data_IF_899215809561
#
_entry.id   IF_899215809561
#
_cell.length_a   1.000
_cell.length_b   1.000
_cell.length_c   1.000
_cell.angle_alpha   90.00
_cell.angle_beta   90.00
_cell.angle_gamma   90.00
#
_symmetry.space_group_name_H-M   'P 1'
#
loop_
_entity.id
_entity.type
_entity.pdbx_description
1 polymer ?
#
# COMPACT_ATOMS: atom_id res chain seq x y z
N UNK A 1 8.11 -53.66 -15.17
CA UNK A 1 9.18 -54.43 -16.25
C UNK A 1 9.46 -53.23 -16.77
N UNK A 2 10.93 -53.51 -16.85
CA UNK A 2 12.08 -52.69 -17.89
C UNK A 2 12.37 -50.98 -17.52
N UNK A 3 13.32 -50.56 -16.95
CA UNK A 3 14.64 -50.77 -16.81
C UNK A 3 15.29 -50.31 -17.70
N UNK A 4 16.18 -49.07 -17.47
CA UNK A 4 17.38 -48.63 -18.13
C UNK A 4 17.12 -47.80 -19.45
N UNK A 5 18.07 -46.37 -19.08
CA UNK A 5 19.51 -46.63 -19.53
C UNK A 5 19.77 -45.37 -19.06
N UNK A 6 20.89 -44.80 -18.46
CA UNK A 6 22.08 -44.16 -17.87
C UNK A 6 23.13 -44.08 -18.59
N UNK A 7 23.44 -42.73 -19.52
CA UNK A 7 24.64 -43.07 -20.07
C UNK A 7 25.24 -41.25 -19.01
N UNK A 8 26.89 -41.44 -18.99
CA UNK A 8 27.61 -40.98 -18.23
C UNK A 8 28.57 -40.37 -19.49
N UNK A 9 29.28 -39.52 -20.07
CA UNK A 9 30.66 -38.81 -20.38
C UNK A 9 31.08 -37.66 -20.29
N UNK A 10 31.48 -36.77 -20.10
CA UNK A 10 32.76 -37.23 -19.62
C UNK A 10 33.44 -35.65 -19.50
N UNK A 11 34.22 -35.47 -18.35
CA UNK A 11 35.10 -34.76 -18.49
C UNK A 11 36.56 -33.95 -19.17
N UNK A 12 36.65 -32.89 -20.06
CA UNK A 12 37.76 -32.45 -20.44
C UNK A 12 38.32 -31.03 -19.73
N UNK A 13 38.91 -31.17 -18.99
CA UNK A 13 39.68 -30.11 -18.08
C UNK A 13 41.06 -29.38 -19.67
N UNK A 14 40.84 -28.25 -19.69
CA UNK A 14 42.22 -27.70 -20.52
C UNK A 14 42.77 -26.24 -19.55
N UNK A 15 43.94 -26.75 -19.25
CA UNK A 15 44.69 -25.38 -17.99
C UNK A 15 45.81 -24.85 -19.92
N UNK A 16 45.69 -23.37 -19.70
CA UNK A 16 46.46 -22.93 -20.35
C UNK A 16 47.62 -21.74 -19.71
N UNK A 17 48.34 -22.00 -19.29
CA UNK A 17 49.38 -20.87 -18.31
C UNK A 17 49.59 -19.86 -19.54
N UNK A 18 50.09 -18.44 -18.78
CA UNK A 18 50.76 -17.35 -18.76
C UNK A 18 51.46 -17.06 -20.50
N UNK A 19 51.66 -15.71 -20.46
CA UNK A 19 52.67 -14.54 -20.54
C UNK A 19 52.91 -13.65 -20.22
N UNK A 20 53.76 -13.41 -18.93
CA UNK A 20 54.12 -12.36 -18.45
C UNK A 20 55.27 -11.47 -19.79
N UNK A 21 55.02 -10.19 -20.18
CA UNK A 21 56.03 -9.61 -20.30
C UNK A 21 56.25 -8.23 -19.71
N UNK A 22 57.00 -7.98 -19.33
CA UNK A 22 57.68 -6.79 -18.57
C UNK A 22 58.76 -5.92 -19.04
N UNK A 23 59.26 -4.64 -19.75
CA UNK A 23 60.19 -3.93 -19.54
C UNK A 23 59.93 -2.66 -19.89
N UNK A 24 60.55 -1.64 -19.02
CA UNK A 24 61.84 -0.65 -18.51
C UNK A 24 62.16 -0.01 -19.59
N UNK A 25 61.95 1.28 -18.51
CA UNK A 25 63.41 2.48 -18.64
C UNK A 25 63.59 2.98 -20.12
N UNK A 26 63.79 4.32 -20.42
CA UNK A 26 64.29 4.96 -19.25
C UNK A 26 64.65 6.63 -20.59
N UNK A 27 64.57 7.71 -19.71
CA UNK A 27 65.36 8.95 -19.98
C UNK A 27 64.98 9.79 -20.96
N UNK A 28 64.56 11.25 -20.23
CA UNK A 28 65.34 12.58 -20.60
C UNK A 28 65.00 13.41 -21.96
N UNK A 29 64.31 14.75 -21.03
CA UNK A 29 64.93 15.83 -21.48
C UNK A 29 64.05 16.24 -22.49
N UNK A 30 64.05 17.60 -21.71
CA UNK A 30 63.70 19.50 -22.16
C UNK A 30 62.43 19.61 -23.09
N UNK A 31 61.94 20.82 -22.11
CA UNK A 31 61.98 22.36 -22.57
C UNK A 31 60.81 22.45 -23.84
N UNK A 32 60.09 23.29 -23.27
CA UNK A 32 59.40 24.98 -23.80
C UNK A 32 58.36 24.94 -23.82
N UNK A 33 57.39 25.22 -23.44
CA UNK A 33 56.08 26.37 -23.62
C UNK A 33 55.27 26.17 -24.74
N UNK A 34 53.72 26.58 -24.56
CA UNK A 34 52.66 26.57 -25.06
C UNK A 34 51.62 26.66 -24.71
N UNK A 35 50.78 27.94 -24.30
CA UNK A 35 49.63 27.92 -23.59
C UNK A 35 48.47 27.67 -24.34
N UNK A 36 47.90 27.05 -24.13
CA UNK A 36 46.39 26.81 -24.40
C UNK A 36 44.98 25.57 -23.77
N UNK A 37 44.33 26.48 -22.94
CA UNK A 37 43.56 26.32 -22.30
C UNK A 37 42.66 25.79 -22.98
N UNK A 38 42.40 24.07 -23.41
CA UNK A 38 40.89 23.66 -23.85
C UNK A 38 40.09 22.89 -22.58
N UNK A 39 39.56 24.11 -21.61
CA UNK A 39 38.42 23.22 -20.94
C UNK A 39 37.40 22.56 -21.97
N UNK A 40 37.55 21.28 -22.16
CA UNK A 40 36.52 20.33 -22.28
C UNK A 40 35.28 19.92 -21.43
N UNK A 41 34.81 20.64 -21.11
CA UNK A 41 33.26 20.31 -20.48
C UNK A 41 33.03 19.21 -21.11
N UNK A 42 33.36 17.90 -20.46
CA UNK A 42 32.70 16.70 -20.99
C UNK A 42 32.05 17.26 -19.53
N UNK A 43 30.37 17.07 -20.10
CA UNK A 43 29.29 17.07 -19.28
C UNK A 43 29.40 15.72 -19.31
N UNK A 44 29.27 14.85 -17.61
CA UNK A 44 29.02 13.45 -17.88
C UNK A 44 27.77 13.48 -18.12
N UNK A 45 27.30 12.51 -18.81
CA UNK A 45 26.23 11.99 -19.36
C UNK A 45 25.74 11.12 -17.98
N UNK A 46 24.92 11.64 -17.20
CA UNK A 46 24.23 10.92 -16.31
C UNK A 46 23.66 9.54 -17.00
N UNK A 47 23.94 8.53 -16.62
CA UNK A 47 23.69 7.44 -16.92
C UNK A 47 22.48 7.24 -16.41
N UNK A 48 21.05 6.53 -17.33
CA UNK A 48 20.04 6.57 -17.29
C UNK A 48 19.87 5.22 -16.24
N UNK A 49 18.94 5.74 -15.27
CA UNK A 49 18.72 4.75 -14.38
C UNK A 49 18.48 3.49 -14.94
N UNK A 50 18.64 2.38 -13.68
CA UNK A 50 18.49 0.98 -14.62
C UNK A 50 18.31 -0.10 -14.02
N UNK A 51 18.18 -0.98 -14.15
CA UNK A 51 18.28 -2.24 -13.30
C UNK A 51 16.84 -2.54 -12.24
N UNK A 52 17.09 -2.99 -11.11
CA UNK A 52 15.78 -4.12 -11.07
C UNK A 52 14.79 -2.88 -9.75
N UNK A 53 13.74 -2.71 -9.54
CA UNK A 53 13.04 -2.55 -8.54
C UNK A 53 11.81 -3.47 -8.06
N UNK A 54 11.79 -4.11 -6.73
CA UNK A 54 11.05 -5.53 -6.26
C UNK A 54 9.87 -4.83 -5.26
N UNK A 55 8.45 -4.19 -5.28
CA UNK A 55 6.99 -3.85 -4.93
C UNK A 55 6.85 -5.10 -3.87
N UNK A 56 6.32 -4.59 -2.85
CA UNK A 56 4.83 -5.17 -1.73
C UNK A 56 4.11 -4.49 -1.89
N UNK A 57 2.89 -4.85 -2.30
CA UNK A 57 1.83 -3.72 -2.99
C UNK A 57 0.59 -4.49 -1.89
N UNK A 58 -0.61 -4.05 -1.18
CA UNK A 58 -1.74 -3.95 -1.04
C UNK A 58 -2.60 -3.94 -2.27
N UNK A 59 -2.06 -3.09 -3.25
CA UNK A 59 -3.38 -2.32 -4.46
C UNK A 59 -3.90 -3.41 -5.16
N UNK A 60 -4.41 -3.24 -6.05
CA UNK A 60 -5.47 -3.91 -7.03
C UNK A 60 -4.45 -4.17 -8.37
N UNK A 61 -4.14 -5.53 -8.86
CA UNK A 61 -3.22 -5.98 -9.27
C UNK A 61 -2.93 -5.11 -11.12
N UNK A 62 -4.44 -5.27 -11.11
CA UNK A 62 -4.81 -3.98 -12.50
C UNK A 62 -4.44 -2.37 -12.94
N UNK A 63 -4.10 -1.77 -11.51
CA UNK A 63 -4.27 -0.87 -11.19
C UNK A 63 -2.70 -0.75 -11.25
N UNK A 64 -1.94 -1.46 -10.33
CA UNK A 64 -0.24 -1.33 -10.23
C UNK A 64 0.54 -1.73 -11.72
N UNK A 65 -0.06 -2.46 -12.41
CA UNK A 65 0.20 -2.81 -13.85
C UNK A 65 0.56 -1.74 -14.50
N UNK A 66 -0.88 -0.87 -14.07
CA UNK A 66 -1.04 0.49 -15.33
C UNK A 66 -0.23 1.41 -14.74
N UNK A 67 0.16 1.75 -13.48
CA UNK A 67 0.86 2.48 -13.08
C UNK A 67 2.40 2.14 -13.54
N UNK A 68 3.08 1.19 -13.27
CA UNK A 68 4.31 0.21 -13.71
C UNK A 68 4.25 0.89 -15.17
N UNK A 69 3.55 0.38 -16.17
CA UNK A 69 3.48 0.64 -17.58
C UNK A 69 3.86 2.32 -17.93
N UNK A 70 3.61 2.91 -17.00
CA UNK A 70 3.46 4.40 -17.18
C UNK A 70 5.06 5.11 -16.62
N UNK A 71 5.61 4.05 -15.35
CA UNK A 71 7.14 4.19 -14.64
C UNK A 71 7.79 3.91 -16.21
N UNK A 72 7.51 2.58 -16.70
CA UNK A 72 8.89 2.23 -17.70
C UNK A 72 8.65 3.05 -19.12
N UNK A 73 7.50 3.57 -19.44
CA UNK A 73 7.71 4.56 -20.44
C UNK A 73 8.73 5.86 -20.44
N UNK A 74 8.84 6.02 -18.98
CA UNK A 74 10.11 6.93 -18.73
C UNK A 74 11.30 6.36 -18.63
N UNK A 75 11.32 5.18 -17.83
CA UNK A 75 12.24 4.75 -17.09
C UNK A 75 12.25 3.22 -17.75
N UNK A 76 12.55 3.08 -18.86
CA UNK A 76 12.51 1.63 -19.82
C UNK A 76 13.52 0.53 -19.32
N UNK A 77 14.89 0.91 -18.69
CA UNK A 77 15.35 -0.15 -18.15
C UNK A 77 15.65 -0.11 -17.16
N UNK A 78 14.62 0.39 -16.17
CA UNK A 78 13.78 -0.27 -14.76
C UNK A 78 12.71 -1.42 -14.68
N UNK A 79 13.55 -3.25 -14.94
CA UNK A 79 12.32 -3.34 -14.63
C UNK A 79 11.87 -3.88 -13.10
N UNK A 80 10.55 -3.87 -13.41
CA UNK A 80 9.91 -3.94 -12.05
C UNK A 80 8.72 -5.15 -11.65
N UNK A 81 8.86 -5.52 -10.98
CA UNK A 81 8.37 -6.86 -10.75
C UNK A 81 7.49 -6.63 -9.19
N UNK A 82 6.22 -7.09 -8.68
CA UNK A 82 5.99 -7.08 -7.77
C UNK A 82 5.39 -8.02 -6.81
N UNK A 83 4.84 -8.22 -6.09
CA UNK A 83 4.26 -9.24 -4.85
C UNK A 83 2.83 -9.24 -4.24
N UNK A 84 1.71 -8.82 -4.54
CA UNK A 84 0.13 -8.31 -3.79
C UNK A 84 -0.11 -9.48 -2.73
N UNK A 85 -0.34 -8.47 -1.52
CA UNK A 85 -0.72 -9.39 -0.52
C UNK A 85 -0.96 -8.14 0.43
N UNK A 86 -1.84 -8.09 1.60
CA UNK A 86 -2.78 -7.37 2.26
C UNK A 86 -1.41 -6.34 3.62
N UNK A 87 -1.37 -5.13 4.13
CA UNK A 87 -1.13 -4.69 4.34
C UNK A 87 -0.39 -5.04 5.87
N UNK A 88 -1.03 -5.73 6.17
CA UNK A 88 -0.42 -6.63 7.56
C UNK A 88 0.75 -7.74 7.17
N UNK A 89 0.31 -8.40 6.22
CA UNK A 89 1.08 -9.60 5.88
C UNK A 89 2.33 -9.14 5.16
N UNK A 90 2.15 -7.82 4.87
CA UNK A 90 4.03 -6.73 4.25
C UNK A 90 4.41 -7.40 5.35
N UNK A 91 3.96 -6.12 6.13
CA UNK A 91 4.78 -5.61 7.55
C UNK A 91 5.08 -7.14 8.04
N UNK A 92 4.43 -8.36 8.39
CA UNK A 92 4.91 -9.22 8.84
C UNK A 92 6.36 -10.24 7.91
N UNK A 93 6.24 -9.83 6.55
CA UNK A 93 7.16 -10.38 5.63
C UNK A 93 8.37 -9.54 5.83
N UNK A 94 8.19 -8.22 5.75
CA UNK A 94 9.08 -7.15 5.71
C UNK A 94 10.41 -7.53 7.25
N UNK A 95 9.44 -7.92 8.16
CA UNK A 95 10.17 -8.59 10.09
C UNK A 95 11.12 -9.82 9.46
N UNK A 96 10.41 -10.81 8.84
CA UNK A 96 11.20 -12.04 8.26
C UNK A 96 12.17 -11.58 7.86
N UNK A 97 12.40 -10.76 6.59
CA UNK A 97 13.03 -10.61 5.78
C UNK A 97 14.17 -9.33 6.41
N UNK A 98 14.12 -8.80 7.38
CA UNK A 98 15.10 -7.46 8.01
C UNK A 98 16.57 -8.20 7.57
N UNK A 99 16.95 -9.41 7.90
CA UNK A 99 18.30 -9.41 8.03
C UNK A 99 18.78 -9.69 6.24
N UNK A 100 18.04 -10.00 5.26
CA UNK A 100 18.08 -9.88 4.12
C UNK A 100 16.59 -9.77 3.27
N UNK A 101 16.34 -7.97 2.93
CA UNK A 101 15.09 -7.58 2.61
C UNK A 101 15.28 -8.16 0.73
N UNK A 102 13.97 -8.85 0.50
CA UNK A 102 13.63 -9.40 -1.10
C UNK A 102 12.59 -8.01 -1.25
N UNK A 103 12.19 -6.98 -0.83
CA UNK A 103 11.54 -6.21 -1.44
C UNK A 103 12.70 -4.54 -1.30
N UNK A 104 12.08 -4.00 -2.42
CA UNK A 104 12.73 -2.75 -2.31
C UNK A 104 11.81 -1.25 -2.15
N UNK A 105 10.36 -1.79 -2.05
CA UNK A 105 9.47 -0.83 -1.93
C UNK A 105 8.30 -1.33 -1.29
N UNK A 106 7.31 -0.51 -0.52
CA UNK A 106 6.39 -0.83 -0.14
C UNK A 106 4.95 -0.16 -0.31
N UNK A 107 4.12 -0.35 -1.45
CA UNK A 107 3.33 0.34 -1.47
C UNK A 107 2.04 -0.19 -1.23
N UNK A 108 1.23 1.08 -0.48
CA UNK A 108 -0.20 0.63 0.22
C UNK A 108 0.09 0.29 1.35
N UNK A 109 0.55 1.00 2.53
CA UNK A 109 0.78 0.76 4.01
C UNK A 109 0.19 1.48 4.88
N UNK A 110 -1.10 1.36 5.52
CA UNK A 110 -1.94 1.59 6.70
C UNK A 110 -0.94 2.61 7.73
N UNK A 111 -1.43 3.75 7.86
CA UNK A 111 -0.47 4.31 8.59
C UNK A 111 0.02 3.92 10.04
N UNK A 112 -0.63 3.03 10.81
CA UNK A 112 -0.26 2.16 11.55
C UNK A 112 0.87 1.29 11.65
N UNK A 113 0.44 0.48 10.30
CA UNK A 113 1.76 -0.76 9.71
C UNK A 113 2.70 0.19 9.67
N UNK A 114 2.60 1.25 8.90
CA UNK A 114 4.20 2.18 8.22
C UNK A 114 4.68 2.80 9.97
N UNK A 115 4.02 2.87 10.61
CA UNK A 115 4.25 4.01 12.19
C UNK A 115 5.14 1.94 12.90
N UNK A 116 4.15 1.06 13.20
CA UNK A 116 4.93 0.28 13.27
C UNK A 116 6.19 -0.59 12.90
N UNK A 117 6.62 -0.39 11.45
CA UNK A 117 7.85 -0.21 10.63
C UNK A 117 8.79 -0.05 10.82
N UNK A 118 8.48 2.09 11.05
CA UNK A 118 9.54 2.72 11.36
C UNK A 118 9.82 2.41 12.76
N UNK A 119 8.94 2.12 13.26
CA UNK A 119 9.61 1.77 14.81
C UNK A 119 10.28 0.55 15.43
N UNK A 120 10.19 -0.44 14.10
CA UNK A 120 10.80 -1.76 14.57
C UNK A 120 11.74 -1.58 13.47
N UNK A 121 12.44 -0.18 13.27
CA UNK A 121 13.62 -0.09 11.86
C UNK A 121 13.28 -1.11 10.33
N UNK A 122 12.16 -0.94 9.92
CA UNK A 122 12.01 -1.66 8.46
C UNK A 122 12.25 -1.04 7.32
N UNK A 123 11.91 0.16 7.80
CA UNK A 123 12.10 1.62 7.08
C UNK A 123 12.80 2.30 6.54
N UNK A 124 13.51 2.94 5.14
CA UNK A 124 14.42 3.54 5.48
C UNK A 124 14.08 5.18 4.68
N UNK A 125 15.36 5.91 5.74
CA UNK A 125 14.53 7.38 6.04
C UNK A 125 15.47 8.39 4.71
N UNK A 126 14.48 9.12 4.44
CA UNK A 126 15.04 9.68 3.19
C UNK A 126 14.29 11.25 2.88
N UNK A 127 14.50 12.00 2.03
CA UNK A 127 13.94 13.41 1.72
C UNK A 127 13.47 13.54 0.63
N UNK A 128 12.22 13.35 0.34
CA UNK A 128 11.64 13.33 -1.27
C UNK A 128 11.34 14.63 -1.80
N UNK A 129 11.60 15.42 -2.83
CA UNK A 129 11.52 16.75 -3.16
C UNK A 129 9.41 17.24 -3.05
N UNK A 130 8.49 16.25 -2.87
CA UNK A 130 7.55 16.92 -2.31
C UNK A 130 7.23 16.71 -1.12
N UNK A 131 8.24 16.53 -0.05
CA UNK A 131 7.64 16.46 1.12
C UNK A 131 6.91 17.44 2.00
N UNK A 132 7.33 18.66 1.14
CA UNK A 132 6.73 19.95 2.05
C UNK A 132 5.16 20.21 1.49
N UNK A 133 4.58 19.52 0.52
CA UNK A 133 2.90 19.36 -0.13
C UNK A 133 2.20 18.51 0.72
N UNK A 134 2.95 17.86 1.74
CA UNK A 134 2.56 16.66 2.75
C UNK A 134 2.22 17.12 3.86
N UNK A 135 0.96 16.90 4.56
CA UNK A 135 0.79 17.42 5.73
C UNK A 135 1.52 16.71 6.70
N UNK A 136 1.65 16.99 8.09
CA UNK A 136 2.62 16.79 9.03
C UNK A 136 2.06 15.07 9.90
N UNK A 137 0.97 15.31 9.79
CA UNK A 137 0.00 14.32 9.87
C UNK A 137 -0.51 13.00 9.27
N UNK A 138 0.05 13.04 7.83
CA UNK A 138 0.43 12.32 6.91
C UNK A 138 1.88 11.60 6.54
N UNK A 139 2.73 11.76 7.44
CA UNK A 139 4.13 11.25 7.11
C UNK A 139 4.89 11.20 8.19
N UNK A 140 6.32 10.08 7.89
CA UNK A 140 7.25 10.07 9.24
C UNK A 140 7.42 11.48 10.08
N UNK A 141 8.20 11.87 10.43
CA UNK A 141 8.92 13.01 10.86
C UNK A 141 10.35 12.93 10.65
N UNK A 142 10.66 11.76 10.42
CA UNK A 142 12.31 11.17 10.25
C UNK A 142 12.23 10.74 8.34
N UNK A 143 10.85 10.93 7.58
CA UNK A 143 11.21 10.49 6.29
C UNK A 143 11.20 8.97 5.86
N UNK A 144 10.63 8.53 7.12
CA UNK A 144 10.87 6.43 6.83
C UNK A 144 9.26 6.12 5.97
N UNK A 145 8.01 7.01 5.87
CA UNK A 145 6.91 6.83 5.42
C UNK A 145 6.72 7.92 4.58
N UNK A 146 5.61 8.06 3.67
CA UNK A 146 4.75 9.37 3.35
C UNK A 146 3.38 8.54 2.69
N UNK A 147 2.71 9.23 3.32
CA UNK A 147 1.20 9.19 3.20
C UNK A 147 0.84 9.28 1.25
N UNK A 148 0.53 8.78 0.71
CA UNK A 148 -0.17 8.98 -0.66
C UNK A 148 -1.19 9.21 -0.84
N UNK A 149 -2.60 8.15 -0.66
CA UNK A 149 -3.67 8.86 -0.35
C UNK A 149 -4.39 8.79 0.83
N UNK A 150 -6.03 9.04 0.97
CA UNK A 150 -6.72 9.04 2.47
C UNK A 150 -7.88 7.92 1.53
N UNK A 151 -7.89 7.22 2.67
CA UNK A 151 -8.68 5.98 2.45
C UNK A 151 -10.23 6.66 3.52
N UNK A 152 -11.16 7.16 3.02
CA UNK A 152 -12.76 7.07 4.61
C UNK A 152 -12.92 5.07 4.32
N UNK A 153 -13.29 5.02 5.64
CA UNK A 153 -13.77 4.00 5.46
C UNK A 153 -15.32 4.07 5.55
N UNK A 154 -15.90 3.31 5.13
CA UNK A 154 -17.55 3.66 5.19
C UNK A 154 -18.58 2.36 4.73
N UNK A 155 -19.57 2.08 4.88
CA UNK A 155 -20.65 1.42 4.73
C UNK A 155 -20.78 1.05 3.63
N UNK A 156 -20.20 -0.19 2.66
CA UNK A 156 -20.33 -0.63 1.35
C UNK A 156 -22.17 -0.91 1.30
N UNK A 157 -22.68 -1.29 0.42
CA UNK A 157 -24.19 -1.24 -0.40
C UNK A 157 -24.13 -2.29 -1.24
N UNK A 158 -24.85 -2.85 -1.04
CA UNK A 158 -25.50 -3.92 -2.44
C UNK A 158 -26.38 -3.13 -3.19
N UNK A 159 -26.36 -2.34 -4.19
CA UNK A 159 -27.16 -1.44 -4.72
C UNK A 159 -28.66 -1.72 -5.37
N UNK A 160 -28.15 -2.81 -5.81
CA UNK A 160 -29.86 -3.78 -6.55
C UNK A 160 -30.53 -4.11 -4.86
N UNK A 161 -30.06 -3.99 -3.74
CA UNK A 161 -31.00 -4.12 -2.51
C UNK A 161 -31.19 -3.30 -1.73
N UNK A 162 -30.07 -2.43 -1.78
CA UNK A 162 -30.72 -1.28 -0.40
C UNK A 162 -29.96 0.13 -1.35
N UNK A 163 -30.70 1.50 -0.95
CA UNK A 163 -30.15 2.82 -1.16
C UNK A 163 -29.79 3.22 -0.05
N UNK A 164 -28.92 4.59 -0.59
CA UNK A 164 -29.06 5.25 0.80
C UNK A 164 -29.84 5.63 1.71
N UNK A 165 -30.82 5.93 1.25
CA UNK A 165 -31.96 5.67 2.58
C UNK A 165 -32.45 4.83 3.32
N UNK A 166 -32.22 3.51 2.81
CA UNK A 166 -32.57 2.42 3.14
C UNK A 166 -31.83 1.26 3.71
N UNK A 167 -30.33 1.90 3.63
CA UNK A 167 -29.36 1.39 4.35
C UNK A 167 -28.82 1.50 5.62
N UNK A 168 -28.34 1.12 6.58
CA UNK A 168 -27.47 1.69 7.62
C UNK A 168 -27.06 3.33 7.20
N UNK A 169 -27.16 4.40 8.03
CA UNK A 169 -27.31 5.54 8.24
C UNK A 169 -26.03 6.13 9.06
N UNK A 170 -25.22 5.17 10.52
CA UNK A 170 -24.37 5.76 10.88
C UNK A 170 -23.84 4.17 11.34
N UNK A 171 -22.74 3.80 12.19
CA UNK A 171 -22.32 2.56 12.24
C UNK A 171 -22.78 2.04 13.11
N UNK A 172 -23.61 2.90 14.47
CA UNK A 172 -24.23 1.73 15.48
C UNK A 172 -25.37 1.94 14.70
N UNK A 173 -26.49 2.05 13.06
CA UNK A 173 -27.17 1.08 12.84
C UNK A 173 -26.65 -0.35 12.44
N UNK A 174 -25.57 -0.82 12.04
CA UNK A 174 -25.61 -1.95 11.93
C UNK A 174 -25.66 -3.17 12.77
N UNK A 175 -25.81 -3.09 14.27
CA UNK A 175 -25.94 -3.41 15.32
C UNK A 175 -27.58 -3.65 15.38
N UNK A 176 -28.15 -3.58 14.57
CA UNK A 176 -30.26 -3.41 14.60
C UNK A 176 -29.89 -4.93 14.04
N UNK A 177 -30.74 -5.96 14.81
CA UNK A 177 -31.29 -7.24 14.68
C UNK A 177 -31.48 -7.24 12.75
N UNK A 178 -32.56 -6.42 12.00
CA UNK A 178 -32.90 -6.19 11.17
C UNK A 178 -31.76 -6.80 9.79
N UNK A 179 -30.95 -6.74 10.40
CA UNK A 179 -29.55 -6.88 9.45
C UNK A 179 -28.67 -8.33 9.64
N UNK A 180 -29.21 -9.06 10.49
CA UNK A 180 -28.71 -10.16 10.70
C UNK A 180 -28.40 -11.44 9.32
N UNK A 181 -27.17 -11.74 9.35
CA UNK A 181 -27.30 -12.62 8.45
C UNK A 181 -27.13 -11.98 7.08
N UNK A 182 -26.64 -10.37 7.10
CA UNK A 182 -27.13 -9.29 5.74
C UNK A 182 -25.59 -8.97 5.62
N UNK A 183 -24.10 -8.67 6.62
CA UNK A 183 -23.16 -8.12 6.82
C UNK A 183 -21.78 -9.44 6.71
N UNK A 184 -21.21 -9.05 5.01
CA UNK A 184 -20.11 -10.03 4.76
C UNK A 184 -19.09 -8.99 5.19
N UNK A 185 -18.48 -9.73 6.07
CA UNK A 185 -16.95 -8.90 6.52
C UNK A 185 -15.34 -9.34 5.48
N UNK A 186 -14.66 -8.82 5.17
CA UNK A 186 -13.01 -9.58 5.26
C UNK A 186 -12.38 -10.15 6.03
N UNK A 187 -11.72 -11.28 5.97
CA UNK A 187 -11.16 -11.45 7.28
C UNK A 187 -9.99 -10.57 7.62
N UNK A 188 -10.70 -10.01 9.11
CA UNK A 188 -9.89 -8.82 9.92
C UNK A 188 -8.44 -8.86 9.90
N UNK A 189 -7.85 -10.05 10.23
CA UNK A 189 -6.47 -10.10 10.44
C UNK A 189 -5.11 -9.73 9.33
N UNK A 190 -5.95 -9.79 8.29
CA UNK A 190 -5.13 -9.63 7.14
C UNK A 190 -5.30 -8.22 6.14
N UNK A 191 -5.94 -7.96 6.71
CA UNK A 191 -6.77 -6.59 5.86
C UNK A 191 -6.56 -5.15 6.43
N UNK A 192 -5.62 -4.05 6.19
CA UNK A 192 -5.80 -3.09 6.69
C UNK A 192 -6.62 -2.19 6.85
N UNK A 193 -7.60 -2.47 6.10
CA UNK A 193 -9.15 -1.66 5.92
C UNK A 193 -9.39 -2.15 7.02
N UNK A 194 -10.17 -3.45 7.33
CA UNK A 194 -10.67 -3.94 8.18
C UNK A 194 -10.03 -4.20 9.65
N UNK A 195 -8.75 -3.63 9.80
CA UNK A 195 -8.10 -3.35 11.29
C UNK A 195 -8.24 -2.35 11.70
N UNK A 196 -8.01 -1.43 10.37
CA UNK A 196 -8.46 0.28 10.87
C UNK A 196 -9.80 0.63 11.10
N UNK A 197 -10.84 0.28 10.38
CA UNK A 197 -12.64 0.08 10.54
C UNK A 197 -12.61 -0.48 12.51
N UNK A 198 -12.19 -1.89 12.79
CA UNK A 198 -12.24 -2.59 13.90
C UNK A 198 -11.78 -2.01 15.41
N UNK A 199 -9.92 -1.56 15.25
CA UNK A 199 -9.53 -0.44 15.65
C UNK A 199 -10.14 0.65 15.93
N UNK A 200 -11.09 1.70 15.02
CA UNK A 200 -11.07 2.90 14.85
C UNK A 200 -12.54 2.86 16.30
N UNK A 201 -13.83 1.54 15.85
CA UNK A 201 -14.81 1.52 16.58
C UNK A 201 -14.57 1.11 18.01
N UNK A 202 -13.32 0.90 18.32
CA UNK A 202 -12.93 0.81 19.68
C UNK A 202 -12.53 1.89 20.62
N UNK A 203 -11.45 2.91 19.69
CA UNK A 203 -11.44 3.95 20.07
C UNK A 203 -12.74 4.59 20.25
N UNK A 204 -13.64 4.55 19.21
CA UNK A 204 -14.79 5.28 19.29
C UNK A 204 -15.83 5.28 20.15
N UNK A 205 -15.55 3.81 20.54
CA UNK A 205 -15.87 3.68 22.14
C UNK A 205 -15.55 3.92 23.44
N UNK A 206 -14.60 4.38 23.20
CA UNK A 206 -13.56 4.94 24.64
C UNK A 206 -12.27 4.20 24.52
N UNK A 207 -11.07 4.61 23.83
CA UNK A 207 -9.93 3.77 24.34
C UNK A 207 -9.22 3.70 25.36
N UNK A 208 -9.93 4.23 26.68
CA UNK A 208 -9.12 3.52 27.93
C UNK A 208 -10.03 2.44 28.74
N UNK A 209 -11.56 2.61 27.61
CA UNK A 209 -12.29 1.03 28.17
C UNK A 209 -12.54 0.45 26.84
N UNK A 210 -11.58 -0.24 26.31
CA UNK A 210 -11.74 -0.99 25.08
C UNK A 210 -12.61 -2.14 25.04
N UNK A 211 -13.42 -2.46 26.32
CA UNK A 211 -14.63 -3.51 26.66
C UNK A 211 -15.49 -3.06 26.35
N UNK A 212 -15.58 -1.40 25.78
CA UNK A 212 -17.00 -0.95 24.84
C UNK A 212 -17.25 -1.18 24.05
N UNK A 213 -15.54 -1.12 22.95
CA UNK A 213 -15.49 -1.48 21.82
C UNK A 213 -15.80 -3.36 21.50
N UNK A 214 -15.26 -3.55 22.23
CA UNK A 214 -15.33 -5.05 21.98
C UNK A 214 -16.90 -5.61 22.31
N UNK A 215 -17.54 -5.21 23.06
CA UNK A 215 -18.90 -5.02 23.32
C UNK A 215 -20.10 -4.37 22.00
N UNK A 216 -19.15 -3.75 20.82
CA UNK A 216 -19.98 -3.24 19.59
C UNK A 216 -19.74 -4.16 18.98
N UNK A 217 -18.55 -4.74 18.56
CA UNK A 217 -17.55 -5.63 17.60
C UNK A 217 -18.26 -7.05 17.60
N UNK A 218 -18.90 -6.97 19.21
CA UNK A 218 -19.55 -8.34 19.46
C UNK A 218 -20.81 -8.57 19.16
N UNK A 219 -21.47 -7.28 18.47
CA UNK A 219 -22.96 -7.08 18.77
C UNK A 219 -22.87 -6.99 16.89
N UNK A 220 -21.83 -6.47 16.35
CA UNK A 220 -21.73 -6.63 14.93
C UNK A 220 -21.37 -7.47 14.46
N UNK A 221 -20.89 -8.73 15.20
CA UNK A 221 -20.35 -10.12 14.51
C UNK A 221 -21.66 -10.88 14.53
N UNK A 222 -22.42 -10.71 15.96
CA UNK A 222 -23.96 -11.53 15.71
C UNK A 222 -24.79 -11.24 14.28
N UNK A 223 -24.39 -9.78 13.94
CA UNK A 223 -25.11 -9.50 12.31
C UNK A 223 -24.34 -10.73 10.82
N UNK A 224 -23.04 -10.79 11.46
CA UNK A 224 -22.12 -10.76 10.36
C UNK A 224 -22.57 -12.51 10.45
N UNK A 225 -23.20 -12.26 8.42
CA UNK A 225 -23.40 -13.80 8.36
C UNK A 225 -21.69 -14.69 8.25
N UNK A 226 -20.32 -13.50 7.08
CA UNK A 226 -19.30 -14.49 7.23
C UNK A 226 -18.31 -13.75 7.27
N UNK A 227 -17.14 -14.17 7.78
CA UNK A 227 -15.50 -13.54 7.07
C UNK A 227 -15.04 -14.07 6.31
N UNK A 228 -15.19 -13.01 4.73
CA UNK A 228 -14.68 -13.91 3.57
C UNK A 228 -12.58 -13.87 3.83
N UNK A 229 -12.03 -14.73 3.29
CA UNK A 229 -10.46 -14.10 3.03
C UNK A 229 -10.16 -13.43 1.95
N UNK A 230 -10.76 -13.85 1.10
CA UNK A 230 -10.39 -13.17 -0.38
C UNK A 230 -11.23 -12.04 -0.69
N UNK A 231 -10.75 -10.57 -1.17
CA UNK A 231 -11.64 -10.03 -1.17
C UNK A 231 -12.40 -9.39 -2.70
N UNK A 232 -12.08 -10.23 -3.34
CA UNK A 232 -12.96 -11.04 -5.02
C UNK A 232 -13.83 -11.68 -4.73
N UNK A 233 -13.44 -12.99 -3.62
CA UNK A 233 -15.01 -13.14 -3.04
C UNK A 233 -15.82 -12.85 -2.16
N UNK A 234 -14.68 -11.65 -1.85
CA UNK A 234 -16.74 -11.27 -0.88
C UNK A 234 -17.38 -9.83 -1.65
N UNK A 235 -16.56 -9.58 -3.01
CA UNK A 235 -17.37 -8.45 -3.96
C UNK A 235 -17.78 -9.61 -5.01
N UNK A 236 -18.01 -11.02 -5.03
CA UNK A 236 -19.00 -11.71 -5.81
C UNK A 236 -19.80 -12.06 -5.17
N UNK A 237 -19.70 -12.65 -3.63
CA UNK A 237 -20.75 -12.87 -2.59
C UNK A 237 -21.83 -11.65 -2.68
N UNK A 238 -21.52 -10.33 -2.80
CA UNK A 238 -22.01 -9.31 -2.14
C UNK A 238 -23.13 -9.03 -3.55
N UNK A 239 -22.66 -9.46 -5.02
CA UNK A 239 -22.69 -9.43 -6.06
C UNK A 239 -23.76 -10.35 -6.18
N UNK A 240 -23.69 -11.45 -5.84
CA UNK A 240 -24.93 -12.32 -5.81
C UNK A 240 -25.86 -11.99 -4.81
N UNK A 241 -26.03 -10.93 -4.09
CA UNK A 241 -27.16 -11.01 -3.14
C UNK A 241 -26.75 -11.93 -2.13
N UNK A 242 -25.72 -12.20 -1.75
CA UNK A 242 -25.48 -13.60 -0.81
C UNK A 242 -25.51 -12.39 0.56
N UNK A 243 -25.25 -11.42 0.67
CA UNK A 243 -25.35 -10.28 1.80
C UNK A 243 -25.57 -9.29 1.22
N UNK A 244 -26.10 -7.86 1.63
CA UNK A 244 -26.49 -6.77 0.93
C UNK A 244 -25.45 -5.35 1.55
N UNK A 245 -24.83 -6.44 3.13
CA UNK A 245 -23.76 -4.95 3.35
C UNK A 245 -22.36 -5.26 3.82
N UNK A 246 -21.40 -4.49 3.14
CA UNK A 246 -19.91 -4.75 3.99
C UNK A 246 -19.70 -3.35 4.55
N UNK A 247 -18.78 -3.36 5.22
CA UNK A 247 -17.42 -2.46 5.78
C UNK A 247 -16.43 -2.60 4.60
N UNK A 248 -15.67 -1.20 3.93
CA UNK A 248 -14.89 -0.84 2.72
C UNK A 248 -14.48 0.34 2.64
N UNK A 249 -13.17 0.50 2.03
CA UNK A 249 -12.92 1.84 1.43
C UNK A 249 -13.50 2.24 0.72
N UNK A 250 -13.71 3.84 0.80
CA UNK A 250 -14.34 4.48 -0.81
C UNK A 250 -13.78 4.32 -1.74
N UNK A 251 -12.79 3.99 -1.63
CA UNK A 251 -12.00 4.21 -3.38
C UNK A 251 -12.39 2.99 -4.34
N UNK A 252 -11.93 1.57 -3.23
CA UNK A 252 -12.52 0.57 -4.10
C UNK A 252 -13.37 0.52 -4.60
N UNK A 253 -14.61 1.12 -3.62
CA UNK A 253 -16.40 0.56 -3.91
C UNK A 253 -16.10 1.37 -5.19
N UNK A 254 -16.21 2.65 -5.59
CA UNK A 254 -16.04 3.56 -6.42
C UNK A 254 -15.87 2.93 -8.11
N UNK A 255 -14.07 2.48 -7.41
CA UNK A 255 -13.59 1.76 -8.61
C UNK A 255 -14.20 0.43 -9.33
N UNK A 256 -14.30 -0.40 -8.17
CA UNK A 256 -15.72 -1.59 -8.61
C UNK A 256 -16.84 -1.12 -9.21
N UNK A 257 -17.79 0.01 -8.73
CA UNK A 257 -18.62 0.35 -9.56
C UNK A 257 -18.56 0.77 -10.65
N UNK A 258 -17.65 1.94 -11.34
CA UNK A 258 -17.45 2.77 -12.58
C UNK A 258 -16.50 1.61 -13.48
N UNK A 259 -15.37 0.84 -12.96
CA UNK A 259 -14.93 -0.05 -13.95
C UNK A 259 -15.07 -1.28 -14.33
N UNK A 260 -16.10 -2.16 -12.91
CA UNK A 260 -16.60 -3.36 -13.27
C UNK A 260 -17.84 -3.48 -13.66
N UNK A 261 -19.14 -2.85 -12.90
CA UNK A 261 -20.25 -2.60 -13.08
C UNK A 261 -20.80 -3.42 -11.99
N UNK A 262 -20.14 -3.52 -10.78
CA UNK A 262 -20.58 -3.79 -9.78
C UNK A 262 -21.82 -3.04 -9.04
N UNK A 263 -22.82 -3.66 -8.73
CA UNK A 263 -23.93 -2.81 -8.23
C UNK A 263 -23.66 -2.71 -6.65
N UNK A 264 -22.84 -2.01 -6.48
CA UNK A 264 -21.82 -1.13 -5.58
C UNK A 264 -22.34 0.20 -5.38
N UNK A 265 -22.66 0.33 -3.74
CA UNK A 265 -22.85 2.41 -3.72
C UNK A 265 -21.99 2.11 -2.48
N UNK A 266 -22.22 3.16 -1.38
CA UNK A 266 -21.42 3.62 0.39
C UNK A 266 -22.48 4.73 0.64
N UNK A 267 -22.85 4.39 1.94
CA UNK A 267 -23.36 5.31 3.02
C UNK A 267 -22.63 5.72 3.81
N UNK A 268 -21.98 7.24 3.95
CA UNK A 268 -20.96 7.83 4.70
C UNK A 268 -21.45 7.97 6.12
N UNK A 269 -21.09 7.53 6.84
CA UNK A 269 -21.29 7.36 7.97
C UNK A 269 -21.66 8.93 8.70
N UNK A 270 -23.22 9.20 9.11
CA UNK A 270 -23.47 10.38 10.01
C UNK A 270 -22.56 11.08 10.66
N UNK A 271 -22.00 10.05 12.02
CA UNK A 271 -21.10 10.38 12.76
C UNK A 271 -19.37 10.95 12.03
N UNK A 272 -19.51 10.36 10.92
CA UNK A 272 -18.36 10.32 10.55
C UNK A 272 -17.48 9.30 10.47
N UNK A 273 -16.70 9.31 9.17
CA UNK A 273 -15.74 8.18 9.06
C UNK A 273 -14.60 8.01 9.98
N UNK A 274 -13.19 6.82 10.21
CA UNK A 274 -12.13 7.11 9.75
C UNK A 274 -11.54 7.02 8.41
N UNK A 275 -10.68 7.74 8.43
CA UNK A 275 -9.98 8.44 7.08
C UNK A 275 -8.37 8.02 7.87
N UNK A 276 -8.24 6.66 7.23
CA UNK A 276 -6.89 6.18 7.13
C UNK A 276 -6.07 6.31 6.08
N UNK A 277 -4.36 7.29 6.38
CA UNK A 277 -3.68 7.80 5.47
C UNK A 277 -3.53 5.95 4.97
N UNK A 278 -3.09 5.83 3.63
CA UNK A 278 -2.40 4.87 3.43
C UNK A 278 -0.93 5.20 1.98
N UNK A 279 -0.32 4.77 2.55
CA UNK A 279 1.42 5.26 2.22
C UNK A 279 1.97 4.45 2.10
N UNK A 280 3.35 5.12 1.43
CA UNK A 280 4.35 4.41 0.82
C UNK A 280 5.64 4.31 2.10
N UNK A 281 6.36 3.43 1.29
CA UNK A 281 7.63 3.39 2.16
C UNK A 281 8.72 2.76 1.52
N UNK A 282 10.28 2.93 1.63
CA UNK A 282 11.47 2.47 1.18
C UNK A 282 11.83 1.54 2.15
N UNK A 283 11.90 0.00 1.81
CA UNK A 283 12.49 -0.75 2.73
C UNK A 283 14.13 -0.19 3.11
N UNK A 284 13.88 -0.57 4.33
CA UNK A 284 15.62 -0.42 5.26
C UNK A 284 16.08 -1.43 4.21
N UNK A 285 17.65 -1.38 3.98
CA UNK A 285 18.60 -2.08 3.17
C UNK A 285 18.41 -2.40 1.89
N UNK A 286 17.07 -2.31 1.53
CA UNK A 286 16.82 -2.70 0.28
C UNK A 286 17.84 -2.67 -0.57
N UNK A 287 17.95 -3.82 -2.14
CA UNK A 287 19.39 -3.46 -2.67
C UNK A 287 18.71 -2.40 -3.92
N UNK A 288 17.91 -2.01 -4.56
CA UNK A 288 17.73 -1.02 -5.31
C UNK A 288 17.00 0.33 -4.69
N UNK A 289 17.62 0.99 -3.44
CA UNK A 289 17.12 2.11 -2.98
C UNK A 289 16.74 2.94 -4.31
N UNK A 290 17.36 3.30 -4.57
CA UNK A 290 17.60 4.40 -5.89
C UNK A 290 16.43 4.34 -6.65
N UNK A 291 16.34 3.24 -7.29
CA UNK A 291 14.87 2.78 -8.08
C UNK A 291 13.67 3.01 -7.16
N UNK A 292 13.66 2.65 -6.16
CA UNK A 292 12.94 2.63 -4.81
C UNK A 292 12.35 4.27 -4.84
N UNK A 293 13.33 4.89 -4.65
CA UNK A 293 13.52 6.26 -4.60
C UNK A 293 12.23 7.49 -5.25
N UNK A 294 13.28 6.85 -6.31
CA UNK A 294 12.83 7.17 -8.13
C UNK A 294 11.26 7.11 -8.13
N UNK A 295 10.85 5.45 -8.04
CA UNK A 295 9.27 4.95 -8.28
C UNK A 295 8.34 6.14 -6.96
N UNK A 296 9.19 6.77 -6.04
CA UNK A 296 8.33 6.99 -5.10
C UNK A 296 7.81 8.49 -5.49
N UNK A 297 8.82 9.46 -6.50
CA UNK A 297 9.12 10.62 -6.66
C UNK A 297 8.26 10.47 -7.89
N UNK A 298 7.76 9.18 -8.72
CA UNK A 298 6.93 9.39 -9.83
C UNK A 298 5.37 9.16 -9.47
N UNK A 299 5.56 8.74 -8.37
CA UNK A 299 3.99 8.10 -7.84
C UNK A 299 3.55 9.91 -7.22
N UNK A 300 4.32 10.70 -7.03
CA UNK A 300 3.93 11.92 -6.16
C UNK A 300 3.85 13.40 -7.46
N UNK A 301 4.65 12.76 -8.94
CA UNK A 301 4.48 13.97 -9.91
C UNK A 301 2.52 14.51 -9.68
N UNK A 302 2.83 15.72 -10.51
CA UNK A 302 1.18 15.85 -9.90
C UNK A 302 0.66 15.46 -11.10
N UNK A 303 0.78 15.04 -11.85
CA UNK A 303 -0.05 14.20 -13.48
C UNK A 303 -0.05 13.07 -12.93
N UNK A 304 0.68 12.23 -12.49
CA UNK A 304 0.53 10.75 -11.50
C UNK A 304 -0.61 10.80 -10.97
N UNK A 305 -0.36 12.00 -9.70
CA UNK A 305 -1.42 11.92 -8.46
C UNK A 305 -3.17 12.58 -8.90
N UNK A 306 -2.76 13.75 -9.93
CA UNK A 306 -4.41 13.69 -10.32
C UNK A 306 -4.84 12.77 -11.68
N UNK A 307 -3.58 12.08 -12.29
CA UNK A 307 -4.34 11.34 -13.11
C UNK A 307 -5.01 9.53 -12.04
N UNK A 308 -4.13 9.21 -11.02
CA UNK A 308 -4.62 8.21 -9.88
C UNK A 308 -5.97 8.88 -9.71
N UNK A 309 -6.47 9.63 -9.06
CA UNK A 309 -7.64 9.98 -8.99
C UNK A 309 -8.63 10.39 -9.84
N UNK A 310 -8.18 10.20 -11.35
CA UNK A 310 -9.13 10.25 -12.31
C UNK A 310 -9.77 8.44 -12.33
N UNK A 311 -8.38 8.05 -12.80
CA UNK A 311 -8.63 6.45 -13.33
C UNK A 311 -9.35 5.75 -12.05
N UNK A 312 -8.72 6.19 -10.83
CA UNK A 312 -8.34 4.90 -9.52
C UNK A 312 -8.91 5.40 -8.43
N UNK A 313 -9.92 6.66 -8.58
CA UNK A 313 -10.46 7.28 -7.13
C UNK A 313 -9.55 7.31 -6.60
N UNK A 314 -8.77 7.93 -6.05
CA UNK A 314 -7.88 7.94 -5.13
C UNK A 314 -8.04 9.37 -4.21
N UNK A 315 -8.15 9.47 -3.10
CA UNK A 315 -7.99 11.27 -2.55
C UNK A 315 -6.61 11.23 -2.32
N UNK A 316 -5.40 12.46 -3.06
CA UNK A 316 -4.34 12.48 -2.69
C UNK A 316 -3.98 13.39 -1.39
N UNK A 317 -3.08 12.89 -0.85
CA UNK A 317 -2.19 13.71 0.60
C UNK A 317 -1.93 14.81 0.12
N UNK A 318 -1.08 15.16 -1.57
CA UNK A 318 -0.81 16.40 -1.63
C UNK A 318 -1.77 17.34 -1.73
N UNK A 319 -1.30 18.77 -0.69
CA UNK A 319 -2.49 19.77 -0.66
C UNK A 319 -1.95 21.13 -1.88
N UNK A 320 -0.93 20.47 -3.07
CA UNK A 320 -0.71 21.46 -3.71
C UNK A 320 -0.73 21.22 -5.00
N UNK A 321 -1.88 20.26 -5.10
CA UNK A 321 -2.94 19.90 -6.52
C UNK A 321 -3.71 21.37 -6.55
N UNK A 322 -3.73 21.52 -8.04
CA UNK A 322 -5.30 22.18 -8.22
C UNK A 322 -6.28 21.49 -7.97
N UNK A 323 -7.55 22.04 -6.91
CA UNK A 323 -8.67 21.10 -6.71
C UNK A 323 -8.95 21.80 -7.89
N UNK A 324 -9.42 22.19 -8.90
CA UNK A 324 -10.60 22.32 -10.35
C UNK A 324 -9.55 21.09 -10.90
N UNK A 325 -8.06 20.53 -11.49
CA UNK A 325 -7.72 19.78 -12.03
C UNK A 325 -8.00 18.60 -11.64
N UNK A 326 -8.70 18.43 -10.10
CA UNK A 326 -9.34 17.34 -9.51
C UNK A 326 -10.97 16.82 -10.59
N UNK A 327 -11.14 15.66 -10.37
CA UNK A 327 -12.42 14.73 -11.04
C UNK A 327 -13.15 15.63 -10.17
N UNK A 328 -14.42 15.61 -10.88
CA UNK A 328 -15.97 16.16 -9.96
C UNK A 328 -16.34 15.37 -8.84
N UNK A 329 -15.99 14.27 -8.81
CA UNK A 329 -16.97 13.03 -7.69
C UNK A 329 -15.76 13.65 -6.18
N UNK A 330 -14.26 14.05 -6.71
CA UNK A 330 -13.70 15.05 -5.71
C UNK A 330 -14.06 16.03 -5.24
N UNK A 331 -14.24 17.17 -6.45
CA UNK A 331 -14.76 18.23 -6.04
C UNK A 331 -16.17 18.48 -4.78
N UNK A 332 -16.82 17.29 -4.87
CA UNK A 332 -18.20 17.19 -4.28
C UNK A 332 -18.17 16.22 -2.84
N UNK A 333 -17.16 15.73 -2.82
CA UNK A 333 -16.81 15.27 -1.24
C UNK A 333 -16.65 15.92 -0.18
N UNK A 334 -17.54 15.32 0.89
CA UNK A 334 -17.15 15.99 2.12
C UNK A 334 -16.88 15.02 2.84
N UNK A 335 -15.44 15.04 3.46
CA UNK A 335 -14.73 14.03 4.22
C UNK A 335 -14.36 14.02 5.68
N UNK A 336 -16.01 14.14 6.64
CA UNK A 336 -16.44 14.08 7.50
C UNK A 336 -15.82 12.92 8.60
N UNK A 337 -14.92 13.32 9.50
CA UNK A 337 -14.04 12.03 10.13
C UNK A 337 -14.34 12.52 11.78
N UNK A 338 -13.97 11.22 12.30
CA UNK A 338 -14.00 11.37 13.93
C UNK A 338 -12.16 11.16 14.12
N UNK A 339 -11.97 12.00 15.44
CA UNK A 339 -10.88 11.73 16.35
C UNK A 339 -10.09 10.66 16.60
N UNK A 340 -9.00 9.92 15.11
CA UNK A 340 -8.77 8.99 15.94
C UNK A 340 -6.88 9.21 16.36
N UNK A 341 -6.47 8.74 17.42
CA UNK A 341 -5.10 8.78 17.60
C UNK A 341 -4.40 7.46 17.12
N UNK A 342 -3.67 7.97 16.02
CA UNK A 342 -3.06 6.50 15.67
C UNK A 342 -1.83 6.12 16.01
N UNK A 343 -0.83 6.67 16.88
CA UNK A 343 0.56 6.42 17.76
C UNK A 343 -0.62 5.18 18.59
N UNK A 344 -1.76 5.63 19.05
CA UNK A 344 -2.01 4.82 20.25
C UNK A 344 -2.71 3.71 19.43
N UNK A 345 -3.35 3.77 18.00
CA UNK A 345 -4.14 2.59 17.46
C UNK A 345 -2.66 1.61 17.16
N UNK A 346 -1.65 2.13 16.73
CA UNK A 346 -0.43 1.62 16.27
C UNK A 346 -0.09 0.63 17.07
N UNK A 347 -0.02 0.92 18.17
CA UNK A 347 0.58 0.63 20.16
C UNK A 347 -0.31 -0.71 20.47
N UNK A 348 -1.69 -0.35 19.91
CA UNK A 348 -2.63 -1.26 19.94
C UNK A 348 -3.22 -2.23 19.63
N UNK A 349 -3.08 -1.96 18.17
CA UNK A 349 -3.61 -2.29 17.45
C UNK A 349 -3.76 -4.33 17.56
N UNK A 350 -2.56 -4.54 17.38
CA UNK A 350 -2.10 -6.04 17.44
C UNK A 350 -3.05 -6.88 18.82
N UNK A 351 -2.89 -5.87 19.95
CA UNK A 351 -3.63 -6.59 21.28
C UNK A 351 -4.89 -6.93 21.01
N UNK A 352 -5.46 -6.02 20.51
CA UNK A 352 -7.16 -5.91 20.19
C UNK A 352 -7.57 -7.02 19.32
N UNK A 353 -6.95 -6.64 17.82
CA UNK A 353 -7.21 -7.17 16.90
C UNK A 353 -7.11 -8.91 17.53
N UNK A 354 -6.44 -9.49 18.40
CA UNK A 354 -5.87 -11.03 19.13
C UNK A 354 -6.99 -11.46 20.00
N UNK A 355 -7.73 -10.13 20.55
CA UNK A 355 -8.61 -10.27 21.81
C UNK A 355 -10.16 -10.56 20.65
N UNK A 356 -10.06 -9.52 19.56
CA UNK A 356 -11.41 -9.83 18.29
C UNK A 356 -11.24 -11.58 17.97
N UNK A 357 -9.82 -11.46 17.51
CA UNK A 357 -9.90 -12.93 17.13
C UNK A 357 -10.39 -14.14 17.88
N UNK A 358 -9.68 -13.91 19.40
CA UNK A 358 -10.03 -15.20 20.26
C UNK A 358 -11.21 -15.52 21.08
N UNK A 359 -12.13 -13.88 21.22
CA UNK A 359 -13.07 -13.76 22.22
C UNK A 359 -14.40 -13.68 21.68
N UNK A 360 -14.71 -12.72 20.42
CA UNK A 360 -15.37 -12.51 19.95
C UNK A 360 -16.20 -13.05 18.61
N UNK A 361 -14.64 -13.47 17.45
CA UNK A 361 -15.09 -13.78 16.26
C UNK A 361 -15.80 -15.02 16.37
N UNK A 362 -17.14 -14.73 15.71
CA UNK A 362 -18.32 -16.46 15.98
C UNK A 362 -18.76 -16.31 17.48
N UNK A 363 -18.60 -15.67 18.33
CA UNK A 363 -19.30 -15.73 19.67
C UNK A 363 -20.39 -14.94 19.97
N UNK A 364 -20.53 -14.12 18.51
CA UNK A 364 -22.02 -12.81 18.80
C UNK A 364 -23.36 -13.65 18.51
N UNK A 365 -23.04 -14.99 18.20
CA UNK A 365 -24.09 -15.51 17.24
C UNK A 365 -24.96 -16.22 18.25
#
# INVERSE_FOLDING_TARGET
MMMKKMRIFGFLLVLMLMVLAACSSDDNKDATDGDKASGSDKAEEEASPSGKLVIYTGRDEEMVQGVIDQFNEKYPEIEVEFLTMGAQQILERLRGEKANPQADFWWGGTQSALIVGANEDLLHAWKPSFIDSIDANHKDSDGRWFGEMLLPEVIMINSDLLTKETGPQDWDDLLDPKWQDQILIRGVLASGTMRTIYSSMIVRQGADTPEKGYDWLLKLDANTKEYTQDPNALYLKLTRQEGSISLWNLQDILLKKYTTDYPFDYIYPQSGAPILVDGVAVVKNAKNVENAQLFVEFLFEKEMVTKLANDYYQIPTRSDIDKAAMPEWYQELDLKTFDIDWQLMSDKEAEWMEHWDTNIKGNGK
#
